data_IF_110421454431
#
_entry.id   IF_110421454431
#
_cell.length_a   1.000
_cell.length_b   1.000
_cell.length_c   1.000
_cell.angle_alpha   90.00
_cell.angle_beta   90.00
_cell.angle_gamma   90.00
#
_symmetry.space_group_name_H-M   'P 1'
#
loop_
_entity.id
_entity.type
_entity.pdbx_description
1 polymer ?
#
# COMPACT_ATOMS: atom_id res chain seq x y z
N UNK A 1 -66.41 -16.49 19.65
CA UNK A 1 -64.88 -16.45 20.20
C UNK A 1 -63.57 -17.03 19.54
N UNK A 2 -64.02 -17.85 18.77
CA UNK A 2 -63.21 -18.65 17.66
C UNK A 2 -61.97 -17.75 16.81
N UNK A 3 -62.84 -16.44 16.40
CA UNK A 3 -62.00 -15.76 15.16
C UNK A 3 -61.05 -14.52 15.64
N UNK A 4 -60.80 -14.04 17.26
CA UNK A 4 -60.16 -12.87 17.36
C UNK A 4 -58.96 -13.70 17.74
N UNK A 5 -58.77 -14.82 18.71
CA UNK A 5 -57.69 -15.68 18.79
C UNK A 5 -56.52 -16.04 17.85
N UNK A 6 -57.25 -15.80 16.64
CA UNK A 6 -56.27 -16.67 15.42
C UNK A 6 -55.96 -15.48 14.72
N UNK A 7 -56.65 -14.11 14.95
CA UNK A 7 -56.09 -13.28 14.39
C UNK A 7 -54.63 -12.39 15.41
N UNK A 8 -54.80 -12.32 16.66
CA UNK A 8 -54.37 -12.36 17.40
C UNK A 8 -52.80 -13.15 17.40
N UNK A 9 -53.07 -14.41 17.54
CA UNK A 9 -51.87 -15.74 17.40
C UNK A 9 -50.78 -15.14 15.58
N UNK A 10 -51.70 -14.74 14.51
CA UNK A 10 -51.11 -14.43 13.66
C UNK A 10 -50.49 -13.03 13.40
N UNK A 11 -50.86 -12.39 14.35
CA UNK A 11 -50.15 -10.83 14.32
C UNK A 11 -48.94 -10.95 15.02
N UNK A 12 -48.96 -11.80 16.32
CA UNK A 12 -47.54 -12.46 16.96
C UNK A 12 -46.58 -13.28 16.19
N UNK A 13 -47.11 -14.14 15.24
CA UNK A 13 -46.16 -14.42 14.55
C UNK A 13 -45.43 -13.65 13.35
N UNK A 14 -46.17 -12.53 13.28
CA UNK A 14 -45.70 -11.53 12.17
C UNK A 14 -44.43 -10.74 12.56
N UNK A 15 -45.17 -10.37 13.75
CA UNK A 15 -44.03 -9.68 15.14
C UNK A 15 -42.50 -10.23 15.72
N UNK A 16 -42.77 -11.55 15.21
CA UNK A 16 -41.46 -12.26 15.65
C UNK A 16 -40.03 -12.77 14.19
N UNK A 17 -41.19 -12.20 13.02
CA UNK A 17 -40.10 -12.79 11.54
C UNK A 17 -39.69 -11.34 11.76
N UNK A 18 -39.82 -9.93 12.27
CA UNK A 18 -38.96 -8.85 11.89
C UNK A 18 -37.79 -7.99 12.85
N UNK A 19 -37.14 -9.46 13.55
CA UNK A 19 -36.27 -9.49 14.65
C UNK A 19 -34.45 -9.89 13.87
N UNK A 20 -34.85 -10.47 12.98
CA UNK A 20 -33.10 -10.96 12.71
C UNK A 20 -32.51 -9.10 12.54
N UNK A 21 -32.17 -8.34 13.35
CA UNK A 21 -31.44 -7.73 13.55
C UNK A 21 -30.23 -8.01 12.71
N UNK A 22 -29.66 -7.56 12.00
CA UNK A 22 -27.56 -7.94 11.54
C UNK A 22 -27.32 -7.76 12.77
N UNK A 23 -26.85 -8.01 13.53
CA UNK A 23 -25.86 -8.15 15.14
C UNK A 23 -24.70 -7.07 14.45
N UNK A 24 -24.46 -5.79 14.44
CA UNK A 24 -23.90 -4.73 14.03
C UNK A 24 -22.86 -4.75 15.84
N UNK A 25 -21.72 -4.31 15.54
CA UNK A 25 -20.64 -4.09 16.45
C UNK A 25 -20.20 -2.62 15.98
N UNK A 26 -20.21 -1.59 17.17
CA UNK A 26 -18.94 -0.03 16.85
C UNK A 26 -17.70 -0.78 16.80
N UNK A 27 -16.65 -0.27 15.97
CA UNK A 27 -15.29 0.10 16.02
C UNK A 27 -15.19 1.21 15.91
N UNK A 28 -13.98 1.81 16.50
CA UNK A 28 -13.13 3.00 16.43
C UNK A 28 -11.99 3.00 15.41
N UNK A 29 -12.67 3.86 13.59
CA UNK A 29 -11.55 3.72 13.09
C UNK A 29 -10.21 4.36 13.38
N UNK A 30 -8.92 4.62 12.58
CA UNK A 30 -7.92 5.23 12.46
C UNK A 30 -7.79 7.35 12.31
N UNK A 31 -9.26 7.55 12.54
CA UNK A 31 -9.43 8.72 12.21
C UNK A 31 -10.79 9.28 13.44
N UNK A 32 -10.43 7.93 14.34
CA UNK A 32 -11.64 8.54 15.47
C UNK A 32 -13.09 8.28 15.52
N UNK A 33 -13.11 8.03 14.15
CA UNK A 33 -14.88 7.45 13.59
C UNK A 33 -15.28 6.47 14.44
N UNK A 34 -16.08 6.60 15.29
CA UNK A 34 -17.38 5.59 15.18
C UNK A 34 -18.10 4.77 14.33
N UNK A 35 -18.23 4.16 13.87
CA UNK A 35 -18.36 3.32 12.52
C UNK A 35 -19.31 2.08 13.46
N UNK A 36 -20.47 1.96 12.84
CA UNK A 36 -21.02 0.44 13.11
C UNK A 36 -20.86 -0.55 11.62
N UNK A 37 -20.49 -1.76 11.77
CA UNK A 37 -19.84 -2.70 10.89
C UNK A 37 -20.85 -3.82 11.66
N UNK A 38 -21.17 -4.71 9.99
CA UNK A 38 -22.15 -5.94 10.54
C UNK A 38 -20.90 -6.78 10.91
N UNK A 39 -21.73 -7.44 12.40
CA UNK A 39 -20.52 -8.55 13.10
C UNK A 39 -20.30 -9.71 11.64
N UNK A 40 -20.73 -10.28 11.03
CA UNK A 40 -20.09 -10.77 9.79
C UNK A 40 -20.05 -9.96 8.45
N UNK A 41 -18.60 -9.74 7.84
CA UNK A 41 -17.97 -9.25 6.61
C UNK A 41 -17.37 -10.11 5.87
N UNK A 42 -17.93 -10.07 4.42
CA UNK A 42 -17.82 -11.24 3.43
C UNK A 42 -17.43 -10.51 2.73
N UNK A 43 -17.73 -9.25 2.29
CA UNK A 43 -17.61 -8.39 1.13
C UNK A 43 -17.16 -7.30 1.37
N UNK A 44 -15.90 -6.77 0.58
CA UNK A 44 -15.00 -5.43 0.99
C UNK A 44 -14.89 -5.10 -0.06
N UNK A 45 -15.23 -3.53 -0.21
CA UNK A 45 -15.03 -2.89 -1.60
C UNK A 45 -13.41 -1.85 -1.30
N UNK A 46 -12.46 -2.14 -1.46
CA UNK A 46 -11.67 -1.13 -1.57
C UNK A 46 -11.56 -0.05 -2.00
N UNK A 47 -11.50 1.17 -1.69
CA UNK A 47 -11.59 2.70 -1.81
C UNK A 47 -10.48 3.40 -2.59
N UNK A 48 -9.38 2.38 -2.35
CA UNK A 48 -8.14 2.68 -3.35
C UNK A 48 -7.16 2.07 -3.59
N UNK A 49 -5.93 1.97 -4.52
CA UNK A 49 -5.08 1.09 -4.57
C UNK A 49 -4.45 0.74 -3.52
N UNK A 50 -3.81 1.95 -2.32
CA UNK A 50 -3.80 1.98 -1.18
C UNK A 50 -4.17 0.50 -0.33
N UNK A 51 -5.69 0.82 -0.07
CA UNK A 51 -6.59 -0.05 0.43
C UNK A 51 -6.70 -1.32 -0.13
N UNK A 52 -6.65 -2.06 -1.07
CA UNK A 52 -6.59 -3.17 -2.04
C UNK A 52 -5.35 -3.99 -1.95
N UNK A 53 -4.36 -3.66 -1.55
CA UNK A 53 -2.81 -3.95 -1.08
C UNK A 53 -3.46 -4.06 0.25
N UNK A 54 -3.81 -3.58 1.12
CA UNK A 54 -3.66 -4.02 2.64
C UNK A 54 -5.37 -5.33 2.21
N UNK A 55 -6.35 -5.17 1.73
CA UNK A 55 -6.89 -5.94 2.04
C UNK A 55 -6.36 -7.68 1.32
N UNK A 56 -6.22 -7.11 0.11
CA UNK A 56 -5.25 -8.70 -0.36
C UNK A 56 -4.59 -9.01 0.50
N UNK A 57 -3.31 -8.04 1.13
CA UNK A 57 -2.22 -8.92 2.02
C UNK A 57 -2.97 -9.44 3.42
N UNK A 58 -3.99 -9.39 3.58
CA UNK A 58 -4.82 -9.37 5.66
C UNK A 58 -5.87 -10.00 4.64
N UNK A 59 -6.99 -10.24 3.97
CA UNK A 59 -7.96 -10.68 3.70
C UNK A 59 -8.02 -11.02 2.17
N UNK A 60 -7.33 -11.94 1.55
CA UNK A 60 -7.68 -11.92 0.32
C UNK A 60 -9.49 -12.22 0.18
N UNK A 61 -9.77 -13.14 0.73
CA UNK A 61 -10.87 -14.00 0.06
C UNK A 61 -11.98 -12.87 0.39
N UNK A 62 -12.01 -11.71 1.08
CA UNK A 62 -13.08 -10.91 1.11
C UNK A 62 -13.14 -9.87 0.44
N UNK A 63 -11.95 -9.49 -0.81
CA UNK A 63 -12.00 -8.65 -1.86
C UNK A 63 -13.01 -8.83 -2.67
N UNK A 64 -13.52 -7.67 -3.20
CA UNK A 64 -15.01 -8.08 -4.31
C UNK A 64 -13.97 -7.55 -5.65
N UNK A 65 -12.76 -6.75 -5.70
CA UNK A 65 -12.11 -6.70 -6.87
C UNK A 65 -11.22 -5.85 -6.52
N UNK A 66 -10.55 -5.76 -7.91
CA UNK A 66 -9.54 -4.94 -7.90
C UNK A 66 -9.99 -3.14 -8.00
N UNK A 67 -8.98 -1.71 -7.87
CA UNK A 67 -9.24 -1.10 -8.45
C UNK A 67 -8.94 -0.83 -9.81
N UNK A 68 -8.03 -0.77 -10.62
CA UNK A 68 -7.22 -1.28 -11.60
C UNK A 68 -6.76 -2.75 -11.96
N UNK A 69 -7.35 -3.78 -12.94
CA UNK A 69 -6.62 -4.82 -13.24
C UNK A 69 -5.10 -4.98 -12.80
N UNK A 70 -5.00 -5.97 -12.31
CA UNK A 70 -3.35 -6.32 -12.77
C UNK A 70 -2.64 -7.06 -13.62
N UNK A 71 -1.78 -6.00 -13.99
CA UNK A 71 -1.11 -6.18 -15.54
C UNK A 71 -0.29 -7.65 -15.18
N UNK A 72 0.03 -8.33 -17.02
CA UNK A 72 0.41 -9.60 -16.98
C UNK A 72 1.90 -9.57 -16.43
N UNK A 73 2.66 -8.17 -15.78
CA UNK A 73 3.80 -8.72 -15.37
C UNK A 73 3.35 -9.07 -13.93
N UNK A 74 2.55 -8.28 -13.24
CA UNK A 74 1.99 -8.14 -11.88
C UNK A 74 1.46 -9.94 -11.67
N UNK A 75 0.26 -10.45 -12.34
CA UNK A 75 -0.31 -11.59 -12.23
C UNK A 75 0.81 -13.01 -11.65
N UNK A 76 1.71 -12.77 -12.19
CA UNK A 76 2.53 -14.36 -11.68
C UNK A 76 2.74 -14.12 -10.02
N UNK A 77 2.79 -12.93 -9.47
CA UNK A 77 3.21 -12.60 -8.17
C UNK A 77 2.00 -11.96 -6.92
N UNK A 78 1.19 -12.55 -7.58
CA UNK A 78 -0.57 -12.57 -7.30
C UNK A 78 -1.05 -13.87 -7.47
N UNK A 79 -1.99 -14.68 -6.31
CA UNK A 79 -2.56 -16.02 -5.53
C UNK A 79 -3.74 -15.98 -7.00
N UNK A 80 -3.50 -16.95 -7.46
CA UNK A 80 -4.76 -17.64 -8.74
C UNK A 80 -6.13 -17.13 -8.63
N UNK A 81 -6.43 -17.22 -7.74
CA UNK A 81 -7.95 -16.97 -7.60
C UNK A 81 -8.47 -15.47 -7.65
N UNK A 82 -7.36 -14.63 -7.32
CA UNK A 82 -7.42 -13.00 -7.35
C UNK A 82 -6.71 -12.47 -8.53
N UNK A 83 -6.34 -13.12 -9.56
CA UNK A 83 -5.84 -12.31 -10.60
C UNK A 83 -6.76 -12.27 -11.11
N UNK A 84 -8.26 -12.36 -11.52
CA UNK A 84 -8.88 -12.27 -12.51
C UNK A 84 -10.26 -11.79 -11.43
N UNK A 85 -10.27 -11.05 -10.50
CA UNK A 85 -11.40 -10.33 -10.08
C UNK A 85 -11.32 -8.92 -10.77
N UNK A 86 -12.54 -8.91 -10.66
CA UNK A 86 -13.11 -7.55 -11.83
C UNK A 86 -12.46 -6.15 -11.27
N UNK A 87 -12.28 -5.52 -12.37
CA UNK A 87 -11.70 -3.92 -11.97
C UNK A 87 -13.21 -3.10 -11.43
N UNK A 88 -13.05 -2.49 -10.56
CA UNK A 88 -14.24 -1.43 -10.07
C UNK A 88 -13.59 -0.27 -10.01
N UNK A 89 -12.39 0.22 -10.18
CA UNK A 89 -12.23 1.55 -10.13
C UNK A 89 -11.63 1.70 -8.33
N UNK A 90 -11.57 3.56 -8.55
CA UNK A 90 -11.33 3.70 -7.01
C UNK A 90 -12.01 4.97 -6.77
N UNK A 91 -12.42 5.02 -5.77
CA UNK A 91 -13.22 6.45 -5.23
C UNK A 91 -12.03 7.31 -4.30
N UNK A 92 -11.02 6.98 -4.09
CA UNK A 92 -9.87 7.82 -3.37
C UNK A 92 -8.84 7.54 -4.53
N UNK A 93 -7.38 8.50 -3.71
CA UNK A 93 -6.34 8.52 -4.81
C UNK A 93 -6.68 9.51 -6.14
N UNK A 94 -5.18 9.85 -7.12
CA UNK A 94 -6.04 10.83 -8.37
C UNK A 94 -6.73 10.03 -9.23
N UNK A 95 -7.74 10.47 -9.85
CA UNK A 95 -8.37 9.76 -10.91
C UNK A 95 -9.26 8.97 -10.54
N UNK A 96 -10.11 9.53 -9.58
CA UNK A 96 -11.37 8.65 -9.08
C UNK A 96 -11.98 8.16 -10.07
N UNK A 97 -11.82 6.93 -10.17
CA UNK A 97 -12.89 6.11 -11.47
C UNK A 97 -14.50 5.60 -10.55
N UNK A 98 -14.56 5.18 -9.81
CA UNK A 98 -15.75 4.55 -9.30
C UNK A 98 -16.42 5.92 -9.11
N UNK A 99 -17.83 5.59 -9.43
CA UNK A 99 -19.15 6.02 -9.13
C UNK A 99 -19.65 5.33 -7.91
N UNK A 100 -20.33 5.83 -7.23
CA UNK A 100 -21.55 5.41 -6.35
C UNK A 100 -22.07 4.16 -6.46
N UNK A 101 -22.58 4.09 -7.90
CA UNK A 101 -23.27 3.30 -8.61
C UNK A 101 -22.75 1.76 -8.54
N UNK A 102 -21.21 2.12 -8.89
CA UNK A 102 -20.26 0.57 -8.66
C UNK A 102 -20.26 0.34 -7.57
N UNK A 103 -19.89 0.97 -6.89
CA UNK A 103 -20.10 0.59 -4.80
C UNK A 103 -21.61 -0.26 -4.44
N UNK A 104 -22.23 0.83 -5.04
CA UNK A 104 -24.17 -0.35 -4.80
C UNK A 104 -24.24 -1.48 -5.60
N UNK A 105 -23.97 -1.44 -6.78
CA UNK A 105 -24.06 -2.49 -7.19
C UNK A 105 -23.18 -4.00 -6.71
N UNK A 106 -21.72 -3.64 -6.15
CA UNK A 106 -21.08 -4.67 -5.72
C UNK A 106 -21.47 -5.25 -4.25
N UNK A 107 -22.69 -4.47 -3.91
CA UNK A 107 -23.55 -5.05 -2.83
C UNK A 107 -21.84 -5.31 -1.79
N UNK A 108 -21.09 -4.34 -0.81
CA UNK A 108 -20.02 -4.72 0.18
C UNK A 108 -20.58 -4.43 1.20
N UNK A 109 -20.36 -5.51 2.37
CA UNK A 109 -20.51 -5.23 3.78
C UNK A 109 -19.49 -3.62 4.41
N UNK A 110 -18.79 -3.70 4.09
CA UNK A 110 -18.03 -2.39 4.00
C UNK A 110 -16.91 -2.03 3.07
N UNK A 111 -16.59 -0.63 3.19
CA UNK A 111 -15.89 0.02 2.39
C UNK A 111 -14.62 0.50 3.21
N UNK A 112 -13.17 -0.41 3.04
CA UNK A 112 -12.46 0.71 3.14
C UNK A 112 -11.04 1.05 2.16
N UNK A 113 -10.94 2.18 3.42
CA UNK A 113 -9.78 2.99 2.90
C UNK A 113 -8.32 3.17 3.78
N UNK A 114 -7.26 3.24 3.33
CA UNK A 114 -6.08 2.78 3.55
C UNK A 114 -5.47 4.18 3.06
N UNK A 115 -4.96 4.79 4.11
CA UNK A 115 -3.79 6.04 3.06
C UNK A 115 -3.48 7.53 4.63
N UNK A 116 -4.29 8.33 3.68
CA UNK A 116 -4.17 9.49 4.96
C UNK A 116 -5.63 9.62 5.81
N UNK A 117 -5.78 10.15 7.00
CA UNK A 117 -6.68 10.01 7.86
C UNK A 117 -7.17 11.48 8.09
N UNK A 118 -6.48 11.82 6.99
CA UNK A 118 -6.62 13.73 7.32
C UNK A 118 -8.47 14.54 7.09
N UNK A 119 -8.74 15.27 7.58
CA UNK A 119 -10.53 15.98 7.38
C UNK A 119 -10.77 15.91 6.00
N UNK A 120 -10.17 16.22 5.34
CA UNK A 120 -10.50 15.54 3.27
C UNK A 120 -11.23 14.23 2.98
N UNK A 121 -9.86 13.21 3.81
CA UNK A 121 -10.70 11.81 3.75
C UNK A 121 -11.63 11.85 4.87
N UNK A 122 -11.68 12.08 5.79
CA UNK A 122 -12.91 12.22 6.56
C UNK A 122 -14.19 12.65 6.09
N UNK A 123 -14.26 13.89 5.34
CA UNK A 123 -15.26 14.21 4.63
C UNK A 123 -15.98 12.97 3.59
N UNK A 124 -14.85 12.78 2.72
CA UNK A 124 -15.34 11.77 1.92
C UNK A 124 -15.95 10.61 2.19
N UNK A 125 -15.31 9.95 3.64
CA UNK A 125 -15.63 8.96 4.00
C UNK A 125 -17.32 8.89 4.43
N UNK A 126 -17.29 10.01 5.24
CA UNK A 126 -18.87 10.14 5.64
C UNK A 126 -19.76 10.51 4.72
N UNK A 127 -19.53 11.03 3.30
CA UNK A 127 -20.27 11.51 2.52
C UNK A 127 -21.16 10.38 1.97
N UNK A 128 -19.70 9.02 1.44
CA UNK A 128 -20.14 8.20 1.38
C UNK A 128 -20.61 7.01 1.67
N UNK A 129 -20.33 6.77 3.10
CA UNK A 129 -21.41 6.03 4.24
C UNK A 129 -22.89 6.71 3.82
N UNK A 130 -22.98 8.04 4.22
CA UNK A 130 -24.29 8.53 3.90
C UNK A 130 -25.24 8.41 3.13
N UNK A 131 -24.59 8.41 1.87
CA UNK A 131 -25.31 8.36 0.65
C UNK A 131 -25.27 6.78 0.26
N UNK A 132 -24.50 5.66 0.37
CA UNK A 132 -24.89 4.33 -0.08
C UNK A 132 -25.49 3.62 1.60
N UNK A 133 -24.81 4.42 2.28
CA UNK A 133 -25.50 3.74 4.16
C UNK A 133 -24.54 2.59 4.04
N UNK A 134 -23.56 2.00 3.38
CA UNK A 134 -22.54 1.31 3.80
C UNK A 134 -21.54 1.65 4.57
N UNK A 135 -20.92 1.26 5.76
CA UNK A 135 -19.94 1.42 6.81
C UNK A 135 -18.70 1.21 5.97
N UNK A 136 -18.12 2.50 6.20
CA UNK A 136 -16.75 3.24 5.22
C UNK A 136 -15.62 3.56 6.64
N UNK A 137 -14.25 2.22 7.00
CA UNK A 137 -13.59 3.10 7.65
C UNK A 137 -12.35 3.61 7.18
N UNK A 138 -11.93 3.99 7.51
CA UNK A 138 -10.44 4.86 7.39
C UNK A 138 -9.05 4.13 8.37
N UNK A 139 -8.28 3.60 7.62
CA UNK A 139 -6.99 2.98 8.23
C UNK A 139 -5.90 3.99 7.43
N UNK A 140 -4.83 4.03 8.92
CA UNK A 140 -3.73 5.28 8.64
C UNK A 140 -2.86 4.41 7.92
N UNK A 141 -2.49 4.69 6.86
CA UNK A 141 -1.33 4.68 6.15
C UNK A 141 0.15 4.93 6.41
N UNK A 142 0.21 5.52 7.11
CA UNK A 142 1.81 5.75 7.34
C UNK A 142 2.29 4.48 7.92
N UNK A 143 3.59 4.56 7.41
CA UNK A 143 4.42 3.82 7.15
C UNK A 143 4.51 3.16 8.62
N UNK A 144 5.16 3.60 9.74
CA UNK A 144 4.89 3.11 11.39
C UNK A 144 3.55 2.74 11.60
N UNK A 145 2.59 3.45 11.30
CA UNK A 145 1.16 2.83 12.13
C UNK A 145 0.96 0.94 11.15
N UNK A 146 2.08 1.03 10.09
CA UNK A 146 1.46 -0.69 9.66
C UNK A 146 1.58 -1.53 10.24
N UNK A 147 1.76 -1.98 11.36
CA UNK A 147 1.53 -3.20 12.30
C UNK A 147 0.16 -3.02 12.92
N UNK A 148 -0.05 -2.24 13.55
CA UNK A 148 -1.38 -1.74 14.00
C UNK A 148 -2.46 -1.53 13.24
N UNK A 149 -2.05 -1.23 11.78
CA UNK A 149 -3.23 -1.00 10.60
C UNK A 149 -3.61 -2.86 10.65
N UNK A 150 -2.79 -3.51 10.39
CA UNK A 150 -3.14 -4.79 9.70
C UNK A 150 -3.70 -5.37 11.57
N UNK A 151 -3.42 -5.48 12.55
CA UNK A 151 -4.23 -6.07 13.10
C UNK A 151 -5.73 -5.26 13.57
N UNK A 152 -5.52 -4.10 13.64
CA UNK A 152 -6.90 -3.70 13.57
C UNK A 152 -7.87 -3.84 12.02
N UNK A 153 -7.59 -3.96 10.94
CA UNK A 153 -8.43 -4.74 9.87
C UNK A 153 -7.81 -6.34 10.27
N UNK A 154 -6.83 -6.99 10.86
CA UNK A 154 -7.45 -8.48 10.89
C UNK A 154 -8.30 -8.59 11.99
N UNK A 155 -8.82 -7.96 12.88
CA UNK A 155 -9.90 -8.00 14.12
C UNK A 155 -10.75 -7.47 13.56
N UNK A 156 -11.32 -6.33 12.56
CA UNK A 156 -12.08 -6.47 11.85
C UNK A 156 -13.02 -7.32 10.97
N UNK A 157 -11.65 -8.01 10.34
CA UNK A 157 -12.40 -8.96 9.76
C UNK A 157 -12.39 -10.44 9.61
N UNK A 158 -11.97 -10.47 10.99
CA UNK A 158 -11.83 -11.92 11.90
C UNK A 158 -10.88 -12.82 11.22
N UNK A 159 -9.31 -11.99 10.91
CA UNK A 159 -8.22 -12.99 10.49
C UNK A 159 -7.07 -12.28 11.56
N UNK A 160 -7.42 -12.73 12.99
CA UNK A 160 -6.40 -11.74 13.85
C UNK A 160 -5.27 -12.55 13.83
N UNK A 161 -5.06 -14.52 13.36
CA UNK A 161 -4.07 -15.02 13.68
C UNK A 161 -3.08 -14.47 12.66
N UNK A 162 -3.57 -14.70 11.01
CA UNK A 162 -2.98 -14.30 9.94
C UNK A 162 -2.02 -12.71 10.23
N UNK A 163 -3.19 -12.03 10.58
CA UNK A 163 -2.45 -10.38 10.78
C UNK A 163 -1.72 -10.43 11.83
N UNK A 164 -1.56 -11.22 12.93
CA UNK A 164 -0.55 -11.31 13.68
C UNK A 164 0.93 -11.25 13.18
N UNK A 165 1.11 -12.39 12.50
CA UNK A 165 1.79 -12.94 11.75
C UNK A 165 2.32 -11.89 10.90
N UNK A 166 1.81 -11.62 9.93
CA UNK A 166 1.81 -10.48 9.36
C UNK A 166 2.57 -9.09 10.08
N UNK A 167 1.61 -8.61 10.78
CA UNK A 167 2.29 -7.37 11.87
C UNK A 167 3.80 -8.01 12.47
N UNK A 168 3.89 -9.08 13.09
CA UNK A 168 5.09 -9.14 13.78
C UNK A 168 6.31 -9.24 12.61
N UNK A 169 6.17 -9.87 11.21
CA UNK A 169 7.64 -9.70 10.45
C UNK A 169 7.43 -7.88 9.68
N UNK A 170 6.65 -7.42 10.45
CA UNK A 170 6.76 -5.88 9.67
C UNK A 170 7.65 -4.57 10.98
N UNK A 171 7.04 -5.74 12.60
CA UNK A 171 8.23 -5.39 13.61
C UNK A 171 9.30 -5.73 13.45
N UNK A 172 9.51 -6.55 13.28
CA UNK A 172 10.81 -7.50 13.09
C UNK A 172 11.87 -7.01 12.60
N UNK A 173 11.31 -6.53 11.02
CA UNK A 173 11.82 -5.74 10.02
C UNK A 173 12.16 -3.97 10.44
N UNK A 174 11.36 -3.67 11.27
CA UNK A 174 11.63 -2.55 11.85
C UNK A 174 12.62 -2.65 12.68
N UNK A 175 12.50 -3.41 13.85
CA UNK A 175 13.87 -3.44 14.54
C UNK A 175 14.95 -3.54 14.30
N UNK A 176 15.07 -4.76 13.19
CA UNK A 176 16.51 -5.05 11.87
C UNK A 176 17.22 -3.53 11.63
N UNK A 177 15.98 -2.68 10.80
CA UNK A 177 16.91 -1.65 9.93
C UNK A 177 17.08 -0.45 10.62
N UNK A 178 16.57 -0.93 12.16
CA UNK A 178 16.47 0.48 13.54
C UNK A 178 18.24 0.10 14.23
N UNK A 179 18.42 -1.16 14.13
CA UNK A 179 19.91 -1.66 15.17
C UNK A 179 20.85 -1.45 13.64
N UNK A 180 20.56 -1.17 12.52
CA UNK A 180 21.90 -1.48 11.60
C UNK A 180 21.96 0.75 11.37
N UNK A 181 20.55 1.55 11.47
CA UNK A 181 21.21 2.81 11.15
C UNK A 181 20.47 3.97 12.24
N UNK A 182 20.42 3.31 13.63
CA UNK A 182 20.17 4.01 15.07
C UNK A 182 20.91 4.94 15.12
N UNK A 183 22.38 4.28 14.95
CA UNK A 183 23.52 5.20 15.07
C UNK A 183 24.81 6.28 14.52
N UNK A 184 23.20 5.88 12.96
CA UNK A 184 24.41 6.76 12.25
C UNK A 184 23.91 8.18 12.24
N UNK A 185 24.62 9.31 12.49
CA UNK A 185 24.15 10.85 11.90
C UNK A 185 23.80 11.01 10.76
N UNK A 186 22.64 12.08 11.13
CA UNK A 186 22.18 12.22 10.01
C UNK A 186 23.05 12.92 9.00
N UNK A 187 24.08 13.87 9.25
CA UNK A 187 24.65 14.52 8.31
C UNK A 187 25.43 13.27 7.52
N UNK A 188 25.44 11.82 8.21
CA UNK A 188 26.69 10.65 7.33
C UNK A 188 25.40 9.58 6.52
N UNK A 189 24.00 10.32 6.52
CA UNK A 189 22.78 9.29 5.63
C UNK A 189 23.11 9.94 4.68
N UNK A 190 22.68 8.28 3.70
CA UNK A 190 23.00 9.32 2.33
C UNK A 190 21.60 10.38 1.77
N UNK A 191 21.95 11.25 0.70
CA UNK A 191 20.89 11.91 0.22
C UNK A 191 20.59 11.51 -0.78
N UNK A 192 18.58 11.43 -1.05
CA UNK A 192 18.10 10.71 -1.52
C UNK A 192 17.24 11.40 -2.22
N UNK A 193 16.70 11.44 -3.75
CA UNK A 193 16.25 11.50 -4.45
C UNK A 193 15.22 10.89 -4.88
N UNK A 194 13.72 11.02 -4.81
CA UNK A 194 12.90 10.14 -5.46
C UNK A 194 12.49 10.66 -6.70
N UNK A 195 12.55 9.77 -7.85
CA UNK A 195 12.35 10.50 -8.95
C UNK A 195 10.97 9.49 -9.46
N UNK A 196 10.14 10.64 -9.87
CA UNK A 196 8.44 10.33 -10.29
C UNK A 196 8.42 10.41 -11.96
N UNK A 197 7.69 9.75 -12.26
CA UNK A 197 7.29 10.23 -13.43
C UNK A 197 8.38 10.16 -15.08
N UNK A 198 7.98 10.31 -15.87
CA UNK A 198 8.73 9.98 -17.03
C UNK A 198 9.93 10.90 -17.32
N UNK A 199 10.03 11.83 -16.54
CA UNK A 199 10.72 13.05 -16.80
C UNK A 199 11.47 13.07 -14.88
N UNK A 200 11.39 12.51 -14.44
CA UNK A 200 11.64 12.55 -13.06
C UNK A 200 11.45 13.44 -11.87
N UNK A 201 10.83 14.54 -12.20
CA UNK A 201 10.58 15.73 -11.51
C UNK A 201 9.78 15.87 -10.95
N UNK A 202 8.73 14.60 -10.77
CA UNK A 202 7.60 14.41 -10.14
C UNK A 202 8.64 13.73 -8.44
N UNK A 203 8.37 14.24 -7.22
CA UNK A 203 8.56 13.45 -5.76
C UNK A 203 7.88 13.93 -4.79
N UNK A 204 8.07 13.17 -4.05
CA UNK A 204 7.26 13.88 -2.29
C UNK A 204 8.15 14.01 -1.38
N UNK A 205 7.60 15.33 -1.00
CA UNK A 205 8.65 16.16 -0.16
C UNK A 205 8.94 15.32 1.57
N UNK A 206 9.78 15.63 2.44
CA UNK A 206 9.38 15.03 3.81
C UNK A 206 8.71 14.93 4.42
N UNK A 207 8.15 13.79 5.44
CA UNK A 207 7.13 13.80 5.84
C UNK A 207 5.88 13.35 4.58
N UNK A 208 5.87 13.12 3.74
CA UNK A 208 5.54 12.28 2.70
C UNK A 208 4.82 11.00 3.02
N UNK A 209 3.71 10.50 2.70
CA UNK A 209 3.74 9.07 2.72
C UNK A 209 4.46 8.01 1.75
N UNK A 210 4.55 9.03 0.65
CA UNK A 210 5.31 8.59 -0.84
C UNK A 210 6.82 8.91 -0.45
N UNK A 211 7.14 9.34 0.34
CA UNK A 211 8.56 9.39 0.45
C UNK A 211 9.02 9.09 1.96
N UNK A 212 8.46 8.79 2.87
CA UNK A 212 8.52 8.14 4.33
C UNK A 212 9.50 7.17 4.47
N UNK A 213 9.28 6.13 3.68
CA UNK A 213 10.35 4.94 3.41
C UNK A 213 11.81 5.52 3.68
N UNK A 214 12.39 6.17 2.90
CA UNK A 214 13.69 6.68 2.34
C UNK A 214 14.23 7.35 3.78
N UNK A 215 13.18 7.94 4.94
CA UNK A 215 13.80 8.04 6.25
C UNK A 215 13.62 7.16 7.34
N UNK A 216 13.12 6.15 6.88
CA UNK A 216 12.89 5.06 7.84
C UNK A 216 14.17 3.91 7.08
N UNK A 217 14.28 3.59 6.21
CA UNK A 217 15.36 3.59 6.02
C UNK A 217 16.90 3.71 5.93
N UNK A 218 17.13 4.69 7.05
CA UNK A 218 18.06 5.43 6.96
C UNK A 218 18.98 6.49 6.50
N UNK A 219 18.04 6.93 4.96
CA UNK A 219 18.32 7.74 4.00
C UNK A 219 17.71 9.43 4.52
N UNK A 220 18.32 10.46 3.98
CA UNK A 220 17.54 11.71 3.93
C UNK A 220 17.00 12.07 2.80
N UNK A 221 15.72 12.42 2.74
CA UNK A 221 14.97 12.84 1.46
C UNK A 221 15.64 14.18 1.19
N UNK A 222 16.04 14.62 0.12
CA UNK A 222 16.55 15.71 -0.49
C UNK A 222 15.15 17.06 -0.53
N UNK A 223 14.13 16.30 -1.12
CA UNK A 223 12.74 17.48 -1.44
C UNK A 223 12.54 17.40 -0.17
N UNK A 224 12.95 18.78 0.17
CA UNK A 224 11.89 19.61 1.57
C UNK A 224 11.06 20.35 1.57
N UNK A 225 10.35 19.60 3.01
CA UNK A 225 8.78 20.19 2.81
C UNK A 225 8.85 22.09 2.85
N UNK A 226 8.80 22.47 2.20
CA UNK A 226 9.10 24.36 2.17
C UNK A 226 7.10 25.00 2.40
N UNK A 227 6.74 24.22 3.09
CA UNK A 227 5.13 24.46 3.18
C UNK A 227 4.80 23.76 2.45
N UNK A 228 5.02 23.15 1.42
CA UNK A 228 4.01 21.62 0.98
C UNK A 228 4.19 20.81 1.27
N UNK A 229 3.37 19.91 0.86
CA UNK A 229 2.60 18.60 1.58
C UNK A 229 2.59 17.77 0.44
N UNK A 230 2.84 16.27 0.44
CA UNK A 230 2.48 14.92 -0.13
C UNK A 230 3.43 15.35 -1.79
N UNK A 231 3.03 15.27 -3.02
CA UNK A 231 3.75 14.89 -4.04
C UNK A 231 3.80 16.66 -5.13
N UNK A 232 4.78 17.00 -5.03
CA UNK A 232 5.10 18.13 -5.51
C UNK A 232 6.12 17.97 -6.89
N UNK A 233 5.99 18.61 -7.88
CA UNK A 233 7.23 19.14 -9.09
C UNK A 233 8.01 19.81 -8.54
N UNK A 234 9.00 19.34 -8.46
CA UNK A 234 10.45 20.19 -8.51
C UNK A 234 10.99 20.48 -10.06
N UNK A 235 11.88 21.79 -10.22
CA UNK A 235 12.32 22.64 -11.51
C UNK A 235 13.77 21.37 -11.05
N UNK A 236 14.25 21.66 -12.53
CA UNK A 236 15.43 21.07 -12.61
C UNK A 236 16.67 21.79 -11.90
N UNK A 237 16.94 22.89 -11.82
CA UNK A 237 17.66 23.85 -11.20
C UNK A 237 17.21 23.31 -9.78
N UNK A 238 16.18 23.05 -8.79
CA UNK A 238 16.31 22.51 -7.73
C UNK A 238 16.88 21.63 -7.27
N UNK A 239 16.69 20.70 -8.40
CA UNK A 239 17.03 19.07 -7.77
C UNK A 239 18.98 19.02 -8.17
N UNK A 240 19.23 20.09 -9.06
CA UNK A 240 20.67 20.34 -9.48
C UNK A 240 21.14 20.92 -7.97
N UNK A 241 20.68 21.93 -7.37
CA UNK A 241 20.80 22.58 -6.04
C UNK A 241 20.67 21.07 -4.78
N UNK A 242 19.93 20.62 -5.30
CA UNK A 242 19.61 19.78 -3.79
C UNK A 242 21.18 18.75 -4.04
N UNK A 243 21.28 18.18 -5.50
CA UNK A 243 22.38 17.33 -5.83
C UNK A 243 22.44 16.07 -5.14
N UNK A 244 21.84 14.78 -5.42
CA UNK A 244 21.45 14.01 -4.39
C UNK A 244 22.67 12.91 -4.67
N UNK A 245 23.01 12.19 -3.97
CA UNK A 245 23.73 10.82 -3.75
C UNK A 245 23.17 9.66 -4.39
N UNK A 246 21.87 9.37 -3.98
CA UNK A 246 21.13 8.35 -4.50
C UNK A 246 19.53 8.93 -5.29
N UNK A 247 19.49 8.45 -6.85
CA UNK A 247 18.31 8.62 -7.32
C UNK A 247 17.33 7.05 -7.05
N UNK A 248 16.32 7.22 -6.75
CA UNK A 248 15.54 5.88 -6.96
C UNK A 248 14.45 6.36 -7.87
N UNK A 249 14.33 5.58 -8.64
CA UNK A 249 12.69 5.54 -9.50
C UNK A 249 12.12 4.32 -9.23
N UNK A 250 10.86 4.10 -10.10
CA UNK A 250 10.11 3.15 -9.97
C UNK A 250 9.54 3.27 -12.07
N UNK A 251 10.02 4.11 -12.35
CA UNK A 251 9.85 4.53 -13.91
C UNK A 251 11.06 4.08 -14.95
N UNK A 252 10.35 3.33 -15.67
CA UNK A 252 11.59 2.77 -16.71
C UNK A 252 11.86 3.52 -17.71
N UNK A 253 11.61 4.27 -18.17
CA UNK A 253 11.31 5.28 -19.32
C UNK A 253 12.67 6.32 -18.43
N UNK A 254 12.69 6.55 -17.23
CA UNK A 254 13.05 8.07 -16.62
C UNK A 254 14.34 7.23 -16.27
N UNK A 255 14.55 5.71 -16.24
CA UNK A 255 15.81 5.25 -15.35
C UNK A 255 16.93 4.86 -16.97
N UNK A 256 16.18 4.15 -17.89
CA UNK A 256 16.53 4.12 -18.81
C UNK A 256 17.27 5.57 -19.84
N UNK A 257 17.00 6.72 -19.61
CA UNK A 257 17.38 7.95 -20.24
C UNK A 257 18.10 8.69 -19.36
N UNK A 258 18.12 8.52 -17.76
CA UNK A 258 18.39 9.41 -17.08
C UNK A 258 20.26 9.46 -17.27
N UNK A 259 20.70 8.37 -17.30
CA UNK A 259 22.23 8.55 -17.14
C UNK A 259 23.11 9.07 -18.71
N UNK A 260 21.79 9.52 -19.72
CA UNK A 260 22.59 9.79 -21.02
C UNK A 260 22.25 11.25 -20.99
N UNK A 261 21.17 11.94 -20.20
CA UNK A 261 20.13 12.95 -19.93
C UNK A 261 21.25 14.25 -19.81
N UNK A 262 21.94 14.66 -21.16
CA UNK A 262 22.88 16.34 -20.44
C UNK A 262 22.08 16.77 -19.00
N UNK A 263 20.80 17.12 -18.82
CA UNK A 263 20.06 17.77 -17.85
C UNK A 263 20.28 17.39 -16.43
N UNK A 264 20.89 15.74 -16.29
CA UNK A 264 20.90 15.18 -15.34
C UNK A 264 22.68 15.14 -15.20
N UNK A 265 23.44 14.97 -16.23
CA UNK A 265 24.92 14.62 -16.03
C UNK A 265 25.48 15.43 -14.81
N UNK A 266 25.16 16.71 -14.67
CA UNK A 266 25.86 16.98 -13.57
C UNK A 266 25.95 16.48 -12.21
N UNK A 267 24.36 16.11 -11.45
CA UNK A 267 24.12 15.67 -10.54
C UNK A 267 24.86 14.40 -10.28
N UNK A 268 25.07 14.37 -8.57
CA UNK A 268 26.35 13.67 -8.18
C UNK A 268 25.62 11.86 -8.51
N UNK A 269 23.86 11.81 -8.34
CA UNK A 269 24.06 10.19 -7.98
C UNK A 269 23.91 9.93 -9.63
N UNK A 270 24.10 10.79 -10.62
CA UNK A 270 24.14 10.23 -11.87
C UNK A 270 25.56 10.44 -12.28
N UNK A 271 26.41 11.00 -11.59
CA UNK A 271 27.69 11.01 -12.56
C UNK A 271 28.45 9.55 -11.59
N UNK A 272 28.11 9.16 -10.33
CA UNK A 272 28.34 8.36 -9.75
C UNK A 272 27.67 6.92 -10.30
N UNK A 273 27.02 6.71 -10.91
CA UNK A 273 25.82 5.87 -11.94
C UNK A 273 24.98 5.09 -10.30
N UNK A 274 24.74 6.17 -9.29
CA UNK A 274 23.76 5.60 -7.88
C UNK A 274 22.11 5.86 -8.70
N UNK A 275 21.55 5.74 -9.49
CA UNK A 275 20.43 5.44 -9.74
C UNK A 275 19.89 4.66 -10.12
N UNK A 276 19.18 4.10 -9.60
CA UNK A 276 18.24 2.73 -8.89
C UNK A 276 16.87 2.48 -9.34
N UNK A 277 16.51 1.62 -10.45
CA UNK A 277 14.79 1.34 -10.40
C UNK A 277 14.65 0.43 -9.47
N UNK A 278 13.45 0.56 -8.66
CA UNK A 278 12.13 -0.05 -7.41
C UNK A 278 12.46 -1.33 -8.63
N UNK A 279 11.94 -2.45 -7.74
CA UNK A 279 11.11 -3.75 -8.22
C UNK A 279 9.48 -3.12 -7.87
N UNK A 280 8.53 -3.39 -8.68
CA UNK A 280 7.10 -3.14 -9.52
C UNK A 280 6.68 -4.17 -8.91
N UNK A 281 7.04 -5.67 -9.30
CA UNK A 281 5.75 -6.68 -9.46
C UNK A 281 5.93 -7.36 -8.11
N UNK A 282 4.59 -7.41 -7.29
CA UNK A 282 3.03 -7.17 -8.27
C UNK A 282 3.16 -5.87 -7.81
N UNK A 283 3.98 -5.02 -6.50
CA UNK A 283 3.57 -3.91 -6.35
C UNK A 283 4.81 -3.01 -6.09
N UNK A 284 4.74 -1.79 -6.21
CA UNK A 284 5.96 -1.11 -6.20
C UNK A 284 6.51 -1.11 -4.95
N UNK A 285 7.60 -1.62 -4.80
CA UNK A 285 8.98 -1.63 -3.52
C UNK A 285 8.68 -0.68 -2.83
N UNK A 286 8.66 0.82 -2.91
CA UNK A 286 8.72 1.91 -2.39
C UNK A 286 7.57 3.23 -2.53
N UNK A 287 6.90 2.72 -3.57
CA UNK A 287 5.70 3.73 -3.90
C UNK A 287 5.10 3.24 -4.87
N UNK A 288 3.84 3.40 -5.38
CA UNK A 288 2.61 3.00 -6.87
C UNK A 288 2.10 1.74 -6.30
N UNK A 289 1.42 1.64 -5.28
CA UNK A 289 1.20 2.76 -4.40
C UNK A 289 1.50 2.39 -3.20
N UNK A 290 1.95 3.66 -2.41
CA UNK A 290 2.17 3.63 -0.66
C UNK A 290 1.43 2.84 0.46
N UNK A 291 1.35 1.49 0.16
CA UNK A 291 1.00 0.29 1.10
C UNK A 291 1.83 -0.68 2.15
N UNK A 292 1.82 -1.81 2.10
CA UNK A 292 2.56 -3.09 2.92
C UNK A 292 3.62 -3.56 1.95
N UNK A 293 3.74 -3.03 0.44
CA UNK A 293 4.92 -3.85 -0.34
C UNK A 293 5.78 -2.68 -0.02
N UNK A 294 5.62 -1.96 0.30
CA UNK A 294 7.10 -0.71 0.72
C UNK A 294 7.70 -1.42 2.48
N UNK A 295 6.89 -2.68 2.86
CA UNK A 295 8.01 -3.31 3.92
C UNK A 295 9.11 -4.32 3.39
N UNK A 296 8.83 -5.08 2.23
CA UNK A 296 10.12 -5.44 1.28
C UNK A 296 11.24 -4.07 0.73
N UNK A 297 10.26 -3.16 0.62
CA UNK A 297 11.12 -2.36 -0.04
C UNK A 297 12.01 -1.51 0.94
N UNK A 298 11.56 -1.37 2.08
CA UNK A 298 12.06 -0.83 3.50
C UNK A 298 13.73 -1.72 3.89
N UNK A 299 13.52 -3.19 3.41
CA UNK A 299 14.62 -4.13 3.69
C UNK A 299 15.43 -3.94 2.91
N UNK A 300 15.23 -3.87 1.24
CA UNK A 300 15.97 -3.11 0.05
C UNK A 300 16.49 -2.04 0.16
N UNK A 301 16.08 -0.95 0.03
CA UNK A 301 16.62 0.57 0.61
C UNK A 301 17.40 0.16 1.83
N UNK A 302 17.41 -0.30 2.90
CA UNK A 302 18.59 0.16 3.83
C UNK A 302 19.65 -1.14 3.29
N UNK A 303 19.46 -2.10 2.47
CA UNK A 303 20.59 -2.86 1.88
C UNK A 303 21.55 -2.19 0.82
N UNK A 304 20.52 -1.17 0.35
CA UNK A 304 20.83 -0.37 -0.57
C UNK A 304 22.33 0.34 -0.17
N UNK A 305 21.28 1.56 1.53
CA UNK A 305 22.17 2.54 1.78
C UNK A 305 23.16 1.45 3.13
N UNK A 306 23.21 0.62 3.46
CA UNK A 306 24.11 0.26 4.67
C UNK A 306 24.29 -1.40 3.60
N UNK A 307 25.29 -1.43 2.96
CA UNK A 307 25.45 -3.22 2.46
C UNK A 307 26.04 -3.50 3.73
N UNK A 308 26.84 -3.27 4.13
CA UNK A 308 27.76 -3.97 5.04
C UNK A 308 26.92 -4.31 6.72
N UNK A 309 25.69 -3.48 6.95
CA UNK A 309 25.23 -3.75 8.36
C UNK A 309 23.72 -4.96 8.47
N UNK A 310 23.46 -4.92 7.39
CA UNK A 310 22.17 -6.30 7.25
C UNK A 310 23.02 -7.81 7.10
N UNK A 311 22.85 -8.08 7.70
CA UNK A 311 22.82 -9.62 7.66
C UNK A 311 22.00 -10.56 7.08
N UNK A 312 20.35 -10.19 6.93
CA UNK A 312 19.78 -11.17 6.21
C UNK A 312 19.84 -10.85 4.91
N UNK A 313 19.70 -12.04 4.32
CA UNK A 313 19.71 -12.12 2.61
C UNK A 313 18.38 -11.54 2.00
N UNK A 314 18.20 -10.62 1.35
CA UNK A 314 17.36 -10.16 0.66
C UNK A 314 16.77 -11.53 0.01
N UNK A 315 17.14 -11.92 -0.95
CA UNK A 315 16.38 -13.29 -1.65
C UNK A 315 15.62 -13.78 -0.80
N UNK A 316 15.97 -14.37 0.79
CA UNK A 316 14.96 -15.29 0.96
C UNK A 316 14.39 -13.98 2.15
N UNK A 317 14.51 -13.34 2.39
CA UNK A 317 13.56 -12.32 3.19
C UNK A 317 12.21 -11.75 2.33
N UNK A 318 12.51 -11.79 0.84
CA UNK A 318 11.79 -11.38 -0.14
C UNK A 318 10.87 -12.79 -0.48
N UNK A 319 11.30 -13.98 -0.78
CA UNK A 319 10.68 -15.13 -0.58
C UNK A 319 9.59 -15.35 0.76
N UNK A 320 10.10 -15.10 1.60
CA UNK A 320 9.13 -15.38 2.99
C UNK A 320 8.01 -14.15 3.26
N UNK A 321 8.59 -12.81 2.65
CA UNK A 321 7.39 -11.73 2.17
C UNK A 321 6.29 -12.52 1.48
N UNK A 322 6.80 -12.73 0.17
CA UNK A 322 6.11 -13.17 -0.59
C UNK A 322 5.24 -14.06 -0.10
N UNK A 323 4.94 -14.97 0.17
CA UNK A 323 4.23 -16.23 0.85
C UNK A 323 3.67 -15.49 1.90
N UNK A 324 3.78 -15.18 2.94
CA UNK A 324 3.07 -14.60 3.89
C UNK A 324 2.11 -13.25 4.03
N UNK A 325 2.35 -12.34 2.48
CA UNK A 325 2.08 -11.07 1.92
C UNK A 325 1.40 -11.54 0.99
N UNK A 326 2.01 -11.94 -0.38
CA UNK A 326 1.09 -12.43 -1.46
C UNK A 326 0.72 -13.60 -1.61
N UNK A 327 0.48 -14.38 -0.86
CA UNK A 327 0.53 -15.58 -0.97
C UNK A 327 0.50 -16.41 -1.86
N UNK A 328 2.08 -16.47 -2.35
CA UNK A 328 2.45 -17.21 -3.29
C UNK A 328 4.18 -17.78 -3.09
N UNK A 329 4.43 -18.84 -3.85
CA UNK A 329 5.72 -18.87 -3.48
C UNK A 329 6.76 -18.76 -4.79
N UNK A 330 7.76 -17.62 -4.81
CA UNK A 330 8.08 -17.19 -5.75
C UNK A 330 9.45 -18.30 -5.97
N UNK A 331 9.56 -18.73 -7.70
CA UNK A 331 10.75 -19.49 -8.09
C UNK A 331 11.82 -19.10 -8.01
N UNK A 332 13.33 -19.57 -7.95
CA UNK A 332 14.43 -18.73 -7.78
C UNK A 332 14.78 -17.97 -8.69
N UNK A 333 14.00 -18.09 -9.99
CA UNK A 333 14.60 -17.31 -11.03
C UNK A 333 13.72 -16.04 -11.21
N UNK A 334 12.33 -16.35 -10.68
CA UNK A 334 11.09 -15.15 -10.39
C UNK A 334 12.13 -14.41 -9.24
N UNK A 335 12.63 -14.91 -8.32
CA UNK A 335 13.60 -13.78 -6.96
C UNK A 335 14.73 -13.08 -7.88
N UNK A 336 15.47 -14.03 -8.37
CA UNK A 336 16.58 -13.09 -9.21
C UNK A 336 16.17 -12.49 -9.89
N UNK A 337 15.22 -12.57 -10.74
CA UNK A 337 14.74 -11.38 -11.87
C UNK A 337 14.34 -10.32 -11.08
N UNK A 338 13.74 -10.88 -9.87
CA UNK A 338 13.03 -9.05 -9.41
C UNK A 338 14.03 -8.39 -8.62
N UNK A 339 15.15 -8.94 -8.08
CA UNK A 339 16.51 -8.38 -7.67
C UNK A 339 17.34 -7.97 -8.70
N UNK A 340 17.34 -8.06 -9.90
CA UNK A 340 18.16 -8.08 -10.98
C UNK A 340 17.45 -6.91 -11.20
N UNK A 341 16.26 -6.53 -11.41
CA UNK A 341 15.93 -5.50 -11.71
C UNK A 341 15.94 -4.17 -11.00
N UNK A 342 16.26 -4.35 -9.97
CA UNK A 342 16.75 -3.87 -8.89
C UNK A 342 18.55 -2.96 -9.25
N UNK A 343 18.93 -3.42 -10.24
CA UNK A 343 20.25 -3.35 -10.59
C UNK A 343 20.20 -2.85 -12.09
N UNK A 344 19.43 -2.55 -12.46
CA UNK A 344 19.35 -2.06 -13.96
C UNK A 344 19.79 -2.99 -14.97
N UNK A 345 19.30 -4.66 -14.68
CA UNK A 345 19.37 -5.33 -16.00
C UNK A 345 17.83 -5.90 -16.35
N UNK A 346 17.91 -5.80 -17.42
CA UNK A 346 17.09 -5.95 -18.37
C UNK A 346 15.83 -7.25 -17.58
N UNK A 347 14.77 -7.36 -17.60
CA UNK A 347 13.87 -8.51 -17.59
C UNK A 347 14.10 -9.07 -18.65
N UNK A 348 15.04 -9.37 -19.42
CA UNK A 348 14.88 -10.28 -20.49
C UNK A 348 14.72 -12.37 -20.23
N UNK A 349 14.66 -12.24 -18.74
CA UNK A 349 14.51 -13.34 -17.98
C UNK A 349 13.30 -14.19 -16.96
N UNK A 350 12.12 -12.70 -17.20
CA UNK A 350 11.11 -13.70 -16.39
C UNK A 350 10.43 -14.78 -17.47
N UNK A 351 9.98 -15.69 -17.07
CA UNK A 351 9.47 -16.71 -18.22
C UNK A 351 8.16 -16.28 -18.39
N UNK A 352 8.05 -16.17 -19.74
CA UNK A 352 6.93 -16.45 -20.53
C UNK A 352 5.72 -17.24 -19.81
N UNK A 353 4.94 -17.97 -18.87
CA UNK A 353 4.11 -18.90 -19.05
C UNK A 353 2.37 -18.23 -19.42
#
# INVERSE_FOLDING_TARGET
>A
MTGFVARVALAIAFALIAAVGADARAITDSAGRKVEVPDRIDKVFAAGAPASILLYVVAPRKMTGWPDPPTAEERPFIAAPYRELPALGRLTGRGGTANLEVVLRTKPDLILDFGSVRDTYVSLADNVQGQTRIPYILIDGRFEATPAAIRLLGEILDVGETAEKQARFVEDTFAEIDAATKAVPMEKRPRVYLARGPDGLETGVTGSINTEIIERAGGRNVAEATGQRGLVRMSMEQVIVADPEIILTWDRNFFDKVLQDPLWAGIKAVREKRVHLSPTAPFGWIDRPPSLNRVIGLRWLAGLFYPDKLAADLRETTRAFYRLFYHVDPSDAELDALIAWSRGLAPSALPRR
#
